data_IF_488783920641
#
_entry.id   IF_488783920641
#
_cell.length_a   1.000
_cell.length_b   1.000
_cell.length_c   1.000
_cell.angle_alpha   90.00
_cell.angle_beta   90.00
_cell.angle_gamma   90.00
#
_symmetry.space_group_name_H-M   'P 1'
#
loop_
_entity.id
_entity.type
_entity.pdbx_description
1 polymer ?
#
# COMPACT_ATOMS: atom_id res chain seq x y z
N UNK A 1 1.73 -14.30 -17.41
CA UNK A 1 2.34 -13.99 -16.02
C UNK A 1 2.43 -12.74 -15.66
N UNK A 2 2.98 -12.16 -16.22
CA UNK A 2 3.19 -10.39 -16.12
C UNK A 2 1.91 -10.20 -16.87
N UNK A 3 1.26 -10.40 -17.61
CA UNK A 3 -0.07 -9.64 -18.27
C UNK A 3 -1.32 -9.41 -17.06
N UNK A 4 -1.41 -10.50 -16.30
CA UNK A 4 -2.56 -10.83 -15.42
C UNK A 4 -1.85 -9.92 -14.14
N UNK A 5 -0.56 -9.76 -13.81
CA UNK A 5 -0.29 -8.72 -12.68
C UNK A 5 -0.44 -7.34 -13.19
N UNK A 6 -0.28 -7.10 -14.33
CA UNK A 6 -0.58 -5.93 -14.62
C UNK A 6 -2.00 -5.85 -14.71
N UNK A 7 -2.90 -6.53 -15.19
CA UNK A 7 -4.52 -6.16 -15.22
C UNK A 7 -4.79 -5.90 -13.64
N UNK A 8 -4.36 -6.37 -12.65
CA UNK A 8 -4.90 -6.69 -11.47
C UNK A 8 -4.33 -5.20 -10.59
N UNK A 9 -3.32 -4.98 -10.87
CA UNK A 9 -2.58 -3.50 -10.89
C UNK A 9 -3.86 -2.28 -11.39
N UNK A 10 -3.63 -2.36 -12.75
CA UNK A 10 -4.40 -1.22 -13.65
C UNK A 10 -6.21 -1.21 -12.64
N UNK A 11 -6.60 -2.29 -12.26
CA UNK A 11 -8.10 -2.65 -12.03
C UNK A 11 -7.60 -1.61 -10.07
N UNK A 12 -6.47 -1.91 -9.78
CA UNK A 12 -7.07 -1.22 -8.41
C UNK A 12 -6.79 0.25 -8.32
N UNK A 13 -5.93 0.67 -9.35
CA UNK A 13 -5.37 2.21 -9.44
C UNK A 13 -7.27 2.60 -9.99
N UNK A 14 -7.74 2.24 -10.65
CA UNK A 14 -8.86 2.34 -11.69
C UNK A 14 -10.06 2.03 -10.00
N UNK A 15 -10.22 1.58 -9.93
CA UNK A 15 -10.45 1.08 -8.59
C UNK A 15 -10.68 2.18 -7.13
N UNK A 16 -9.55 3.53 -7.35
CA UNK A 16 -8.84 3.97 -6.47
C UNK A 16 -8.19 3.33 -5.49
N UNK A 17 -8.01 2.52 -5.28
CA UNK A 17 -7.55 1.52 -3.89
C UNK A 17 -5.99 1.94 -3.57
N UNK A 18 -5.13 2.46 -5.16
CA UNK A 18 -3.68 2.49 -4.34
C UNK A 18 -3.45 3.69 -6.02
N UNK A 19 -2.65 4.74 -5.72
CA UNK A 19 -1.85 5.37 -6.68
C UNK A 19 -1.23 4.50 -7.93
N UNK A 20 -0.91 5.54 -8.64
CA UNK A 20 0.00 4.48 -9.97
C UNK A 20 1.47 3.74 -9.19
N UNK A 21 2.06 5.07 -8.94
CA UNK A 21 3.61 4.49 -7.86
C UNK A 21 3.28 3.17 -6.95
N UNK A 22 2.06 2.21 -6.66
CA UNK A 22 1.83 1.74 -6.00
C UNK A 22 1.20 2.39 -4.29
N UNK A 23 1.04 3.47 -4.17
CA UNK A 23 0.84 4.04 -2.66
C UNK A 23 -0.27 3.90 -2.34
N UNK A 24 -0.65 2.48 -1.21
CA UNK A 24 -2.05 2.31 -0.66
C UNK A 24 -3.01 3.37 -0.47
N UNK A 25 -4.33 4.21 -0.69
CA UNK A 25 -5.10 5.24 -1.09
C UNK A 25 -6.65 4.84 0.06
N UNK A 26 -7.08 3.50 -0.45
CA UNK A 26 -8.23 3.01 0.13
C UNK A 26 -8.01 1.86 0.29
N UNK A 27 -8.54 1.03 1.57
CA UNK A 27 -8.71 -0.38 1.85
C UNK A 27 -9.91 -0.89 1.16
N UNK A 28 -10.09 -2.04 0.37
CA UNK A 28 -11.02 -2.95 -0.05
C UNK A 28 -12.46 -2.32 0.90
N UNK A 29 -12.57 -2.36 2.22
CA UNK A 29 -13.81 -2.11 3.27
C UNK A 29 -14.43 -0.55 2.79
N UNK A 30 -13.55 0.06 2.06
CA UNK A 30 -14.08 1.74 1.46
C UNK A 30 -13.00 2.36 2.73
N UNK A 31 -12.67 2.23 3.66
CA UNK A 31 -11.93 2.63 4.81
C UNK A 31 -10.85 3.37 3.86
N UNK A 32 -10.53 5.02 4.03
CA UNK A 32 -9.53 5.47 3.97
C UNK A 32 -8.56 5.88 4.79
N UNK A 33 -8.83 5.91 6.20
CA UNK A 33 -8.15 5.99 7.86
C UNK A 33 -7.26 5.20 7.41
N UNK A 34 -5.92 4.73 6.87
CA UNK A 34 -4.95 3.86 7.21
C UNK A 34 -3.89 4.61 8.40
N UNK A 35 -2.93 3.23 8.72
CA UNK A 35 -1.85 3.32 9.53
C UNK A 35 -0.86 2.83 8.76
N UNK A 36 0.44 2.92 9.94
CA UNK A 36 1.55 2.56 9.38
C UNK A 36 1.81 1.26 10.43
N UNK A 37 2.05 0.34 10.49
CA UNK A 37 2.87 -0.62 11.78
C UNK A 37 4.26 -1.17 10.95
N UNK A 38 4.86 -1.73 11.90
CA UNK A 38 6.29 -2.18 11.44
C UNK A 38 7.08 -0.85 11.00
N UNK A 39 7.50 -0.21 11.70
CA UNK A 39 7.61 1.12 10.65
C UNK A 39 9.74 1.01 11.35
N UNK A 40 10.62 1.19 10.49
CA UNK A 40 11.38 1.18 10.39
C UNK A 40 12.07 2.09 10.16
N UNK A 41 13.44 2.43 10.83
CA UNK A 41 14.02 4.01 11.02
C UNK A 41 15.51 3.40 10.57
N UNK A 42 16.15 4.01 9.19
CA UNK A 42 17.69 4.77 9.37
C UNK A 42 17.88 5.86 9.87
N UNK A 43 18.70 6.18 10.59
CA UNK A 43 19.21 7.16 11.57
C UNK A 43 17.77 8.41 11.99
N UNK A 44 17.43 8.99 11.13
CA UNK A 44 16.29 10.21 11.03
C UNK A 44 14.99 9.79 9.98
N UNK A 45 15.41 8.75 9.34
CA UNK A 45 14.12 8.72 8.54
C UNK A 45 13.75 7.25 8.62
N UNK A 46 12.00 7.20 8.47
CA UNK A 46 11.57 6.53 7.79
C UNK A 46 11.64 6.04 6.75
N UNK A 47 12.26 4.18 6.77
CA UNK A 47 12.64 3.75 5.36
C UNK A 47 11.63 2.67 5.13
N UNK A 48 11.49 1.98 5.84
CA UNK A 48 10.14 0.80 5.61
C UNK A 48 9.34 0.58 6.38
N UNK A 49 7.91 0.34 6.25
CA UNK A 49 6.70 0.11 6.98
C UNK A 49 5.11 -0.26 6.14
N UNK A 50 4.45 -1.18 6.88
CA UNK A 50 3.53 -1.38 5.72
C UNK A 50 1.98 -0.50 6.23
N UNK A 51 1.59 -0.34 5.00
CA UNK A 51 -0.17 0.30 5.68
C UNK A 51 -0.61 -0.47 5.59
N UNK A 52 -1.93 -0.51 6.91
CA UNK A 52 -2.60 -1.11 7.59
C UNK A 52 -4.17 -0.25 7.43
N UNK A 53 -5.46 -0.78 7.08
CA UNK A 53 -6.51 -0.31 7.34
C UNK A 53 -7.10 -0.03 8.67
N UNK A 54 -7.24 0.85 8.93
CA UNK A 54 -7.70 0.69 10.44
C UNK A 54 -8.74 0.31 11.31
N UNK A 55 -9.87 0.22 10.54
CA UNK A 55 -11.11 -0.25 10.43
C UNK A 55 -10.88 -2.29 10.59
N UNK A 56 -10.77 -2.15 9.30
CA UNK A 56 -10.61 -4.35 9.26
C UNK A 56 -9.20 -4.58 9.54
N UNK A 57 -8.62 -4.46 9.43
CA UNK A 57 -7.03 -4.52 10.30
C UNK A 57 -6.26 -5.20 9.18
N UNK A 58 -6.29 -5.29 7.78
CA UNK A 58 -5.73 -5.54 6.44
C UNK A 58 -4.61 -4.71 6.16
N UNK A 59 -3.47 -5.62 5.80
CA UNK A 59 -2.56 -4.98 5.15
C UNK A 59 -2.72 -4.72 3.66
N UNK A 60 -2.11 -3.25 3.20
CA UNK A 60 -2.50 -2.67 2.02
C UNK A 60 -1.49 -2.37 1.04
N UNK A 61 -0.17 -2.58 1.62
CA UNK A 61 1.01 -2.69 1.06
C UNK A 61 2.34 -2.65 1.68
N UNK A 62 3.57 -2.97 0.78
CA UNK A 62 4.55 -2.49 2.32
C UNK A 62 5.57 -1.72 1.43
N UNK A 63 6.19 -0.64 2.31
CA UNK A 63 6.96 0.55 1.10
C UNK A 63 8.42 0.11 2.21
N UNK A 64 9.24 0.23 1.38
CA UNK A 64 10.73 -0.06 1.34
C UNK A 64 11.43 0.73 0.59
N UNK A 65 12.42 0.91 1.19
CA UNK A 65 13.43 2.02 0.49
C UNK A 65 13.12 2.51 -0.72
N UNK A 66 12.32 2.92 -0.85
CA UNK A 66 11.73 4.31 -2.35
C UNK A 66 10.63 3.37 -3.03
N UNK A 67 10.19 2.21 -2.71
CA UNK A 67 9.29 1.35 -3.69
C UNK A 67 7.82 0.91 -2.88
N UNK A 68 7.15 0.51 -3.51
CA UNK A 68 5.79 -0.05 -3.10
C UNK A 68 5.95 -1.92 -3.40
N UNK A 69 5.72 -2.14 -2.42
CA UNK A 69 5.34 -4.15 -2.69
C UNK A 69 4.02 -4.59 -2.52
N UNK A 70 3.48 -4.78 -3.53
CA UNK A 70 1.48 -4.89 -3.54
C UNK A 70 1.29 -5.94 -3.62
#
# INVERSE_FOLDING_TARGET
MEDEYKKYIDKKIEDGLIAKDGTPLKCFCGCTNLGNINEYYEEHWMVEYIVKCKECGRQLGHYAYGCWEL
#
